data_IF_487356318392
#
_entry.id   IF_487356318392
#
_cell.length_a   1.000
_cell.length_b   1.000
_cell.length_c   1.000
_cell.angle_alpha   90.00
_cell.angle_beta   90.00
_cell.angle_gamma   90.00
#
_symmetry.space_group_name_H-M   'P 1'
#
loop_
_entity.id
_entity.type
_entity.pdbx_description
1 polymer ?
#
# COMPACT_ATOMS: atom_id res chain seq x y z
N UNK A 1 77.53 39.06 7.57
CA UNK A 1 77.47 37.57 7.78
C UNK A 1 75.31 37.68 8.10
N UNK A 2 74.87 37.46 7.04
CA UNK A 2 73.51 37.28 7.07
C UNK A 2 72.77 35.49 7.09
N UNK A 3 72.25 35.57 8.88
CA UNK A 3 71.45 34.39 8.85
C UNK A 3 70.12 34.02 8.37
N UNK A 4 69.81 33.03 7.41
CA UNK A 4 68.55 32.82 6.86
C UNK A 4 67.94 31.68 7.87
N UNK A 5 66.62 32.40 8.06
CA UNK A 5 65.94 31.31 9.33
C UNK A 5 65.22 30.50 7.80
N UNK A 6 65.07 29.16 7.73
CA UNK A 6 64.38 28.42 7.07
C UNK A 6 63.17 27.91 8.02
N UNK A 7 61.88 29.03 7.74
CA UNK A 7 60.53 28.77 8.08
C UNK A 7 59.90 27.06 7.44
N UNK A 8 60.00 26.40 8.37
CA UNK A 8 59.35 24.72 7.95
C UNK A 8 57.52 24.68 8.33
N UNK A 9 57.41 25.23 6.43
CA UNK A 9 56.16 25.36 7.15
C UNK A 9 55.31 23.97 6.68
N UNK A 10 54.71 23.55 8.10
CA UNK A 10 54.04 21.97 8.37
C UNK A 10 52.51 21.90 7.56
N UNK A 11 52.14 21.86 6.40
CA UNK A 11 51.06 21.96 6.11
C UNK A 11 50.63 20.02 6.24
N UNK A 12 49.53 20.40 7.54
CA UNK A 12 48.77 19.45 7.71
C UNK A 12 47.93 19.20 6.75
N UNK A 13 47.71 17.96 6.12
CA UNK A 13 46.46 17.39 5.42
C UNK A 13 45.39 17.19 6.34
N UNK A 14 44.55 17.61 6.67
CA UNK A 14 43.09 17.23 6.94
C UNK A 14 42.65 16.45 5.87
N UNK A 15 42.79 15.01 5.80
CA UNK A 15 42.17 14.06 5.00
C UNK A 15 40.42 13.71 5.75
N UNK A 16 39.78 14.75 5.41
CA UNK A 16 38.08 14.59 5.23
C UNK A 16 37.56 12.70 5.02
N UNK A 17 37.65 12.24 5.78
CA UNK A 17 37.49 10.97 5.60
C UNK A 17 35.77 11.06 5.59
N UNK A 18 35.21 11.12 4.28
CA UNK A 18 34.08 11.39 3.81
C UNK A 18 33.53 9.94 3.89
N UNK A 19 33.27 9.66 5.08
CA UNK A 19 32.20 8.04 5.28
C UNK A 19 31.13 8.66 3.64
N UNK A 20 31.11 7.62 3.03
CA UNK A 20 30.03 7.33 2.34
C UNK A 20 28.99 6.25 3.07
N UNK A 21 28.14 7.63 3.09
CA UNK A 21 26.59 7.34 4.10
C UNK A 21 26.27 6.09 2.91
N UNK A 22 26.13 4.97 3.95
CA UNK A 22 25.08 3.69 3.02
C UNK A 22 23.96 4.31 2.35
N UNK A 23 23.78 4.13 1.02
CA UNK A 23 21.69 4.73 0.71
C UNK A 23 21.58 3.38 0.29
N UNK A 24 20.34 2.96 0.98
CA UNK A 24 19.43 2.00 0.82
C UNK A 24 17.88 2.74 0.24
N UNK A 25 17.87 1.95 -1.24
CA UNK A 25 16.67 1.94 -2.01
C UNK A 25 15.45 1.70 -1.56
N UNK A 26 14.47 2.23 -0.98
CA UNK A 26 13.12 1.27 -1.25
C UNK A 26 12.25 1.62 -2.18
N UNK A 27 11.68 1.02 -3.02
CA UNK A 27 10.07 0.96 -3.81
C UNK A 27 9.08 0.65 -3.16
N UNK A 28 8.27 1.99 -3.53
CA UNK A 28 6.98 2.19 -2.66
C UNK A 28 6.02 2.69 -4.05
N UNK A 29 4.84 2.85 -3.83
CA UNK A 29 3.24 2.95 -4.12
C UNK A 29 3.13 4.49 -4.49
N UNK A 30 4.28 5.75 -4.19
CA UNK A 30 4.42 6.75 -4.24
C UNK A 30 3.25 7.64 -3.56
N UNK A 31 3.42 9.02 -3.58
CA UNK A 31 1.99 10.14 -3.48
C UNK A 31 2.24 9.88 -1.42
N UNK A 32 1.06 9.99 -0.99
CA UNK A 32 0.95 10.57 0.16
C UNK A 32 1.00 9.28 1.34
N UNK A 33 1.58 7.86 0.59
CA UNK A 33 1.62 6.65 1.28
C UNK A 33 3.53 6.52 1.28
N UNK A 34 4.32 7.04 0.52
CA UNK A 34 5.55 7.18 0.52
C UNK A 34 5.95 8.01 1.35
N UNK A 35 5.01 9.39 1.31
CA UNK A 35 5.42 10.19 2.41
C UNK A 35 5.04 9.70 3.81
N UNK A 36 3.58 9.04 3.68
CA UNK A 36 3.65 8.14 4.93
C UNK A 36 4.56 7.34 5.58
N UNK A 37 5.60 6.82 4.99
CA UNK A 37 6.40 6.26 5.24
C UNK A 37 7.87 6.18 5.82
N UNK A 38 8.09 7.54 4.65
CA UNK A 38 9.22 8.69 5.15
C UNK A 38 9.05 8.99 6.73
N UNK A 39 7.99 10.10 6.76
CA UNK A 39 8.01 10.67 8.21
C UNK A 39 8.01 9.91 9.55
N UNK A 40 7.19 8.72 8.89
CA UNK A 40 6.36 7.50 9.96
C UNK A 40 7.75 6.84 10.40
N UNK A 41 8.20 5.98 9.56
CA UNK A 41 9.80 5.28 10.04
C UNK A 41 10.82 5.37 9.05
N UNK A 42 10.86 6.31 7.63
CA UNK A 42 11.64 5.54 7.29
C UNK A 42 12.91 7.00 7.61
N UNK A 43 12.53 8.02 7.49
CA UNK A 43 13.20 9.49 8.26
C UNK A 43 14.09 9.24 10.04
N UNK A 44 13.40 7.96 10.58
CA UNK A 44 13.56 8.07 11.97
C UNK A 44 14.69 6.80 11.71
N UNK A 45 14.06 6.00 10.93
CA UNK A 45 15.25 4.61 10.84
C UNK A 45 16.67 4.86 10.41
N UNK A 46 16.54 5.99 8.89
CA UNK A 46 17.83 6.59 8.60
C UNK A 46 18.28 7.22 9.79
N UNK A 47 18.13 7.64 10.31
CA UNK A 47 18.53 8.59 11.50
C UNK A 47 19.45 7.81 13.04
N UNK A 48 18.70 6.82 12.94
CA UNK A 48 18.59 5.61 14.22
C UNK A 48 19.64 4.80 13.64
N UNK A 49 20.16 4.53 12.38
CA UNK A 49 21.02 3.24 11.80
C UNK A 49 22.63 4.76 11.00
N UNK A 50 22.07 5.99 10.86
CA UNK A 50 23.21 6.39 10.40
C UNK A 50 23.49 6.54 9.19
N UNK A 51 22.37 6.53 7.98
CA UNK A 51 22.47 5.72 6.54
C UNK A 51 21.29 6.68 5.78
N UNK A 52 21.47 7.15 4.61
CA UNK A 52 20.58 7.11 3.68
C UNK A 52 19.33 6.12 3.25
N UNK A 53 18.27 6.80 3.37
CA UNK A 53 17.37 5.94 2.44
C UNK A 53 16.25 6.77 1.39
N UNK A 54 16.99 5.96 0.13
CA UNK A 54 16.29 6.85 -1.17
C UNK A 54 15.20 6.00 -1.41
N UNK A 55 14.18 6.79 -1.65
CA UNK A 55 12.64 6.37 -1.99
C UNK A 55 12.46 6.49 -3.58
N UNK A 56 12.00 5.47 -4.11
CA UNK A 56 11.48 5.40 -5.54
C UNK A 56 9.86 4.64 -5.63
N UNK A 57 9.28 5.39 -7.01
CA UNK A 57 8.03 5.43 -7.03
C UNK A 57 7.88 4.12 -8.17
N UNK A 58 6.92 2.91 -7.70
CA UNK A 58 6.82 2.17 -8.61
C UNK A 58 5.13 2.13 -8.75
N UNK A 59 4.54 1.23 -9.69
CA UNK A 59 2.71 1.22 -10.19
C UNK A 59 2.68 -0.43 -9.43
N UNK A 60 3.16 -0.76 -8.85
CA UNK A 60 3.03 -2.39 -8.72
C UNK A 60 3.74 -3.77 -9.10
N UNK A 61 3.65 -4.89 -8.86
CA UNK A 61 3.91 -6.23 -9.99
C UNK A 61 5.38 -6.02 -9.42
N UNK A 62 5.63 -7.53 -10.03
CA UNK A 62 6.87 -7.78 -10.64
C UNK A 62 7.80 -7.41 -11.20
N UNK A 63 7.69 -6.73 -12.51
CA UNK A 63 7.66 -6.89 -13.67
C UNK A 63 9.20 -5.99 -14.02
N UNK A 64 9.23 -4.74 -13.02
CA UNK A 64 10.62 -3.90 -12.80
C UNK A 64 11.60 -4.78 -12.06
N UNK A 65 11.20 -5.37 -11.32
CA UNK A 65 12.69 -6.03 -10.32
C UNK A 65 12.76 -7.40 -11.21
N UNK A 66 11.97 -7.89 -12.27
CA UNK A 66 12.42 -8.90 -13.09
C UNK A 66 13.27 -8.34 -13.93
N UNK A 67 12.81 -7.27 -14.79
CA UNK A 67 13.91 -6.50 -15.59
C UNK A 67 15.67 -6.55 -14.92
N UNK A 68 15.33 -5.62 -13.91
CA UNK A 68 16.31 -5.41 -12.96
C UNK A 68 17.42 -6.62 -13.03
N UNK A 69 16.17 -7.56 -12.54
CA UNK A 69 17.15 -9.13 -12.81
C UNK A 69 17.83 -9.70 -13.74
N UNK A 70 17.46 -9.63 -14.91
CA UNK A 70 17.67 -10.39 -16.29
C UNK A 70 19.23 -9.40 -16.89
N UNK A 71 19.01 -8.11 -16.61
CA UNK A 71 19.74 -7.19 -16.73
C UNK A 71 21.14 -7.48 -16.24
N UNK A 72 21.29 -7.87 -15.20
CA UNK A 72 22.30 -7.69 -13.80
C UNK A 72 22.58 -6.84 -13.47
N UNK A 73 21.57 -5.79 -13.20
CA UNK A 73 21.33 -4.55 -12.93
C UNK A 73 20.48 -4.23 -11.99
N UNK A 74 20.63 -4.94 -10.88
CA UNK A 74 19.74 -4.28 -9.47
C UNK A 74 19.70 -3.02 -8.78
N UNK A 75 18.87 -2.36 -8.62
CA UNK A 75 19.13 -0.96 -7.98
C UNK A 75 18.35 -0.52 -6.76
N UNK A 76 17.44 -1.97 -6.81
CA UNK A 76 16.77 -1.16 -5.22
C UNK A 76 17.35 -2.76 -4.39
N UNK A 77 16.93 -2.35 -3.00
CA UNK A 77 17.43 -3.58 -1.83
C UNK A 77 16.17 -3.54 -1.00
N UNK A 78 14.61 -2.76 -1.13
CA UNK A 78 13.59 -3.52 -0.21
C UNK A 78 12.44 -2.63 -1.20
N UNK A 79 11.67 -3.80 -1.41
CA UNK A 79 10.05 -3.59 -1.68
C UNK A 79 9.32 -3.31 -1.21
N UNK A 80 8.33 -2.61 -1.52
CA UNK A 80 6.65 -2.55 -0.70
C UNK A 80 5.86 -2.92 -1.52
N UNK A 81 5.40 -4.55 -0.99
CA UNK A 81 4.66 -5.23 -2.43
C UNK A 81 3.32 -5.54 -1.80
N UNK A 82 2.81 -6.26 -2.68
CA UNK A 82 1.08 -6.61 -2.24
C UNK A 82 1.32 -8.31 -1.63
N UNK A 83 0.51 -8.59 -1.20
CA UNK A 83 0.36 -9.98 -0.35
C UNK A 83 0.43 -11.07 -1.39
N UNK A 84 0.21 -10.92 -2.60
CA UNK A 84 -0.04 -12.12 -3.79
C UNK A 84 1.46 -11.89 -4.53
N UNK A 85 2.13 -10.84 -4.32
CA UNK A 85 3.86 -10.09 -4.90
C UNK A 85 4.80 -11.24 -4.29
N UNK A 86 4.26 -11.24 -2.63
CA UNK A 86 5.34 -11.54 -1.93
C UNK A 86 5.62 -13.49 -2.19
N UNK A 87 4.49 -14.00 -2.55
CA UNK A 87 4.58 -15.22 -3.00
C UNK A 87 5.20 -16.03 -4.46
N UNK A 88 4.58 -14.93 -5.53
CA UNK A 88 5.18 -15.33 -6.84
C UNK A 88 6.89 -14.76 -6.40
N UNK A 89 6.93 -13.90 -6.15
CA UNK A 89 8.53 -13.47 -6.37
C UNK A 89 9.21 -14.09 -5.23
N UNK A 90 8.79 -14.60 -4.05
CA UNK A 90 9.75 -15.90 -3.12
C UNK A 90 9.67 -16.62 -4.14
N UNK A 91 9.02 -17.61 -5.06
CA UNK A 91 8.78 -18.59 -5.37
C UNK A 91 9.74 -18.86 -6.45
N UNK A 92 10.09 -17.46 -7.73
CA UNK A 92 10.59 -17.26 -8.30
C UNK A 92 12.34 -16.70 -7.72
N UNK A 93 12.81 -16.50 -6.34
CA UNK A 93 13.61 -16.43 -6.02
C UNK A 93 13.93 -14.65 -6.45
N UNK A 94 12.97 -14.15 -6.40
CA UNK A 94 13.60 -12.28 -6.45
C UNK A 94 13.85 -12.17 -5.18
N UNK A 95 13.25 -12.35 -3.64
CA UNK A 95 13.30 -12.22 -2.29
C UNK A 95 14.29 -12.89 -1.53
N UNK A 96 14.90 -12.56 -0.52
CA UNK A 96 15.52 -12.89 0.55
C UNK A 96 14.10 -13.56 1.38
N UNK A 97 14.72 -14.96 1.91
CA UNK A 97 13.89 -15.44 2.95
C UNK A 97 14.59 -15.18 4.21
N UNK A 98 13.40 -14.72 5.66
CA UNK A 98 13.73 -13.95 6.54
C UNK A 98 13.72 -15.55 7.67
N UNK A 99 14.73 -15.42 8.78
CA UNK A 99 14.21 -16.62 9.82
C UNK A 99 13.40 -15.45 11.16
N UNK A 100 11.98 -15.38 11.09
CA UNK A 100 11.59 -14.52 11.57
C UNK A 100 11.63 -13.45 12.56
N UNK A 101 11.81 -14.75 13.94
CA UNK A 101 12.19 -14.06 15.39
C UNK A 101 13.50 -13.99 15.44
N UNK A 102 14.66 -14.49 14.76
CA UNK A 102 15.69 -13.86 14.67
C UNK A 102 16.34 -12.74 13.72
N UNK A 103 14.90 -11.98 12.88
CA UNK A 103 15.67 -11.24 11.98
C UNK A 103 14.63 -9.94 12.38
N UNK A 104 13.30 -10.03 12.99
CA UNK A 104 12.78 -8.84 13.57
C UNK A 104 12.36 -8.53 15.30
N UNK A 105 12.99 -7.40 15.85
CA UNK A 105 12.88 -7.32 17.30
C UNK A 105 11.63 -7.61 17.47
N UNK A 106 11.66 -8.22 19.05
CA UNK A 106 10.41 -8.58 19.98
C UNK A 106 9.34 -7.90 20.19
N UNK A 107 8.08 -7.62 20.26
CA UNK A 107 7.42 -6.14 21.15
C UNK A 107 7.89 -5.79 22.63
N UNK A 108 8.01 -4.41 22.77
CA UNK A 108 8.05 -3.86 24.02
C UNK A 108 8.45 -5.03 25.62
N UNK A 109 7.40 -5.77 25.08
CA UNK A 109 7.26 -6.77 26.37
C UNK A 109 7.94 -7.75 26.44
N UNK A 110 8.55 -7.82 25.19
CA UNK A 110 9.26 -9.21 25.15
C UNK A 110 8.51 -10.46 24.05
N UNK A 111 7.04 -10.05 23.48
CA UNK A 111 6.77 -10.92 23.04
C UNK A 111 7.47 -11.23 21.37
N UNK A 112 7.72 -12.16 21.27
CA UNK A 112 7.68 -13.09 19.89
C UNK A 112 7.69 -12.34 18.49
N UNK A 113 8.35 -11.81 17.63
CA UNK A 113 7.85 -10.87 16.47
C UNK A 113 6.61 -12.32 15.77
N UNK A 114 7.08 -13.04 15.71
CA UNK A 114 5.84 -14.05 15.18
C UNK A 114 4.67 -14.49 15.86
N UNK A 115 4.73 -13.80 17.03
CA UNK A 115 3.21 -13.83 18.12
C UNK A 115 2.55 -12.45 17.68
N UNK A 116 2.95 -11.04 17.79
CA UNK A 116 2.84 -10.12 17.80
C UNK A 116 2.54 -9.54 16.58
N UNK A 117 2.85 -10.01 15.86
CA UNK A 117 2.25 -9.40 13.88
C UNK A 117 0.65 -10.17 13.63
N UNK A 118 -0.01 -9.78 13.18
CA UNK A 118 -1.58 -10.52 13.62
C UNK A 118 -1.83 -11.78 12.73
N UNK A 119 -0.85 -11.99 11.59
CA UNK A 119 -1.11 -13.08 11.24
C UNK A 119 -0.02 -14.08 10.96
N UNK A 120 0.38 -15.16 10.44
CA UNK A 120 1.59 -16.01 9.50
C UNK A 120 1.76 -14.80 8.42
N UNK A 121 2.96 -14.71 8.05
CA UNK A 121 3.24 -14.25 6.59
C UNK A 121 2.78 -15.27 5.54
N UNK A 122 2.29 -14.64 4.45
CA UNK A 122 2.51 -15.01 3.23
C UNK A 122 3.26 -16.36 2.39
N UNK A 123 4.57 -15.46 2.95
CA UNK A 123 5.65 -15.84 2.63
C UNK A 123 6.98 -15.95 3.53
N UNK A 124 8.10 -16.80 3.11
CA UNK A 124 9.04 -16.48 3.95
C UNK A 124 10.08 -15.36 3.63
N UNK A 125 9.79 -15.02 2.22
CA UNK A 125 10.55 -13.59 2.07
C UNK A 125 9.74 -12.09 2.32
N UNK A 126 8.28 -12.47 3.54
CA UNK A 126 7.67 -11.51 3.61
C UNK A 126 8.12 -11.04 4.88
N UNK A 127 7.35 -9.73 5.39
CA UNK A 127 7.40 -8.72 6.69
C UNK A 127 5.82 -7.80 6.49
N UNK A 128 5.23 -8.22 6.99
CA UNK A 128 3.97 -7.03 7.53
C UNK A 128 4.23 -5.69 7.32
N UNK A 129 4.19 -4.89 6.77
CA UNK A 129 4.10 -3.44 6.93
C UNK A 129 2.24 -2.40 7.22
N UNK A 130 1.72 -2.34 6.22
CA UNK A 130 0.39 -1.88 7.07
C UNK A 130 -0.75 -2.83 6.48
N UNK A 131 -2.01 -2.67 6.75
CA UNK A 131 -2.87 -3.25 6.83
C UNK A 131 -3.80 -2.21 6.62
N UNK A 132 -4.53 -2.18 4.76
CA UNK A 132 -4.95 -0.85 4.40
C UNK A 132 -6.38 -1.51 3.43
N UNK A 133 -7.82 -0.92 2.92
CA UNK A 133 -8.70 -1.17 2.63
C UNK A 133 -8.80 -0.24 0.93
N UNK A 134 -8.88 -1.27 0.30
CA UNK A 134 -9.84 -1.12 -1.38
C UNK A 134 -11.04 -0.37 -0.39
N UNK A 135 -11.47 0.26 -0.92
CA UNK A 135 -12.88 0.86 -0.77
C UNK A 135 -13.35 1.90 -2.46
N UNK A 136 -14.59 2.56 -2.27
CA UNK A 136 -14.58 3.15 -2.98
C UNK A 136 -14.73 4.83 -2.30
N UNK A 137 -15.18 5.88 -2.33
CA UNK A 137 -15.45 7.26 -2.26
C UNK A 137 -16.40 8.12 -3.70
N UNK A 138 -16.80 9.34 -2.72
CA UNK A 138 -17.60 10.07 -3.78
C UNK A 138 -17.40 11.42 -3.61
N UNK A 139 -17.85 12.27 -4.20
CA UNK A 139 -17.96 13.49 -3.97
C UNK A 139 -18.97 14.06 -4.15
N UNK A 140 -18.96 14.99 -2.81
CA UNK A 140 -20.32 15.07 -2.20
C UNK A 140 -21.05 16.18 -2.71
N UNK A 141 -20.43 16.73 -3.63
CA UNK A 141 -21.19 17.85 -4.50
C UNK A 141 -21.75 17.14 -5.66
N UNK A 142 -21.76 16.32 -6.13
CA UNK A 142 -22.35 15.49 -7.16
C UNK A 142 -23.80 15.05 -7.09
N UNK A 143 -24.13 14.68 -5.81
CA UNK A 143 -25.35 14.25 -5.45
C UNK A 143 -26.07 15.30 -4.51
N UNK A 144 -26.86 15.87 -5.03
CA UNK A 144 -27.72 16.70 -4.45
C UNK A 144 -29.10 15.70 -3.69
N UNK A 145 -29.04 15.54 -1.82
CA UNK A 145 -30.05 14.95 -1.28
C UNK A 145 -29.43 13.28 -0.68
N UNK A 146 -29.28 12.25 -1.57
CA UNK A 146 -29.03 11.03 -0.97
C UNK A 146 -27.83 10.53 -1.42
N UNK A 147 -27.21 10.21 -0.71
CA UNK A 147 -25.60 9.56 -0.40
C UNK A 147 -25.31 8.60 -0.80
N UNK A 148 -24.31 8.08 -1.95
CA UNK A 148 -24.06 6.54 -1.91
C UNK A 148 -23.35 6.33 -0.11
N UNK A 149 -23.94 5.05 -0.05
CA UNK A 149 -23.93 4.48 1.20
C UNK A 149 -23.21 2.57 0.67
N UNK A 150 -23.70 2.31 -0.02
CA UNK A 150 -23.53 0.74 0.01
C UNK A 150 -22.58 0.61 -1.66
N UNK A 151 -22.00 -1.03 -1.48
CA UNK A 151 -21.15 -1.09 -2.56
C UNK A 151 -22.48 -1.22 -3.99
N UNK A 152 -23.63 -1.34 -3.82
CA UNK A 152 -24.85 -1.49 -4.92
C UNK A 152 -24.58 0.08 -5.18
N UNK A 153 -24.77 1.24 -4.83
CA UNK A 153 -24.53 2.20 -4.88
C UNK A 153 -23.43 2.28 -5.60
N UNK A 154 -22.41 2.53 -5.89
CA UNK A 154 -21.26 2.19 -6.69
C UNK A 154 -21.78 2.00 -8.24
N UNK A 155 -22.46 0.58 -9.03
CA UNK A 155 -22.75 0.11 -9.61
C UNK A 155 -24.15 0.50 -10.07
N UNK A 156 -24.81 1.63 -9.48
CA UNK A 156 -26.30 1.99 -9.52
C UNK A 156 -26.06 3.29 -10.30
N UNK A 157 -25.75 3.47 -11.57
CA UNK A 157 -25.76 5.00 -12.35
C UNK A 157 -27.42 5.39 -12.78
N UNK A 158 -28.11 4.56 -12.74
CA UNK A 158 -29.66 5.22 -12.18
C UNK A 158 -30.07 5.72 -11.16
N UNK A 159 -29.55 5.82 -10.28
CA UNK A 159 -29.57 6.35 -8.77
C UNK A 159 -28.81 7.47 -8.51
N UNK A 160 -27.52 7.25 -9.07
CA UNK A 160 -26.10 7.90 -8.77
C UNK A 160 -25.58 8.20 -10.67
N UNK A 161 -25.99 9.12 -11.09
CA UNK A 161 -25.75 8.69 -12.45
C UNK A 161 -24.08 9.66 -12.47
N UNK A 162 -23.39 9.68 -13.94
CA UNK A 162 -22.16 9.69 -13.60
C UNK A 162 -21.15 8.71 -13.78
N UNK A 163 -19.57 8.92 -14.17
CA UNK A 163 -18.93 8.50 -14.45
C UNK A 163 -18.01 8.15 -13.30
N UNK A 164 -17.55 6.93 -13.07
CA UNK A 164 -16.70 6.19 -11.82
C UNK A 164 -15.01 6.25 -12.63
N UNK A 165 -14.28 6.35 -11.51
CA UNK A 165 -12.73 6.05 -11.44
C UNK A 165 -12.55 4.09 -10.74
N UNK A 166 -11.67 3.43 -11.56
CA UNK A 166 -11.70 1.97 -11.73
C UNK A 166 -10.17 1.65 -11.91
N UNK A 167 -9.67 1.22 -10.90
CA UNK A 167 -8.25 0.36 -10.91
C UNK A 167 -8.18 -0.58 -12.24
N UNK A 168 -6.91 0.03 -12.41
CA UNK A 168 -6.52 -0.64 -14.06
C UNK A 168 -6.75 -2.05 -14.17
N UNK A 169 -6.43 -2.89 -12.74
CA UNK A 169 -5.86 -4.33 -13.02
C UNK A 169 -7.65 -4.75 -11.94
N UNK A 170 -8.20 -6.17 -12.72
CA UNK A 170 -9.05 -6.98 -11.93
C UNK A 170 -9.31 -6.75 -10.16
N UNK A 171 -8.17 -6.97 -9.80
CA UNK A 171 -7.92 -7.29 -8.07
C UNK A 171 -8.65 -6.31 -7.51
N UNK A 172 -9.54 -6.95 -6.51
CA UNK A 172 -10.50 -6.10 -5.56
C UNK A 172 -12.01 -5.62 -6.50
N UNK A 173 -11.60 -5.74 -7.63
CA UNK A 173 -12.74 -5.18 -8.79
C UNK A 173 -13.55 -5.99 -8.89
N UNK A 174 -13.57 -7.36 -9.02
CA UNK A 174 -14.17 -8.58 -9.34
C UNK A 174 -14.62 -8.74 -7.56
N UNK A 175 -14.14 -8.67 -6.69
CA UNK A 175 -15.32 -9.11 -6.18
C UNK A 175 -16.04 -8.10 -5.45
N UNK A 176 -15.78 -6.60 -5.60
CA UNK A 176 -16.79 -5.58 -5.19
C UNK A 176 -17.84 -5.75 -6.47
N UNK A 177 -17.63 -6.43 -7.21
CA UNK A 177 -18.45 -6.25 -8.50
C UNK A 177 -19.53 -7.59 -7.56
N UNK A 178 -19.39 -9.20 -7.13
CA UNK A 178 -19.92 -10.23 -6.88
C UNK A 178 -20.40 -8.88 -5.53
N UNK A 179 -19.64 -8.99 -4.44
CA UNK A 179 -20.54 -8.41 -2.94
C UNK A 179 -21.66 -7.10 -4.01
N UNK A 180 -21.13 -6.25 -4.76
CA UNK A 180 -22.73 -5.76 -5.32
C UNK A 180 -23.98 -6.73 -5.67
N UNK A 181 -23.40 -7.85 -5.97
CA UNK A 181 -24.57 -8.60 -6.44
C UNK A 181 -25.37 -9.53 -5.14
N UNK A 182 -24.82 -9.06 -4.24
CA UNK A 182 -25.05 -9.59 -2.67
C UNK A 182 -24.77 -11.30 -2.56
N UNK A 183 -23.05 -11.61 -3.34
CA UNK A 183 -23.00 -12.69 -3.40
C UNK A 183 -22.19 -12.36 -1.74
N UNK A 184 -22.50 -13.66 -0.77
CA UNK A 184 -22.00 -13.16 0.67
C UNK A 184 -19.61 -13.69 0.90
N UNK A 185 -19.57 -12.76 1.63
CA UNK A 185 -18.31 -12.23 0.87
C UNK A 185 -17.19 -13.24 1.83
N UNK A 186 -17.68 -14.44 2.44
CA UNK A 186 -16.98 -16.01 2.66
C UNK A 186 -16.99 -16.62 1.16
N UNK A 187 -17.95 -16.32 0.44
CA UNK A 187 -17.80 -16.96 -0.85
C UNK A 187 -17.47 -16.61 -2.34
N UNK A 188 -16.83 -15.36 -1.78
CA UNK A 188 -16.21 -14.65 -3.03
C UNK A 188 -15.60 -15.59 -4.22
N UNK A 189 -14.34 -16.08 -3.30
CA UNK A 189 -13.88 -16.52 -4.30
C UNK A 189 -13.57 -18.29 -4.68
N UNK A 190 -14.87 -19.11 -3.80
CA UNK A 190 -15.54 -20.13 -4.06
C UNK A 190 -15.96 -20.08 -5.91
N UNK A 191 -17.04 -18.05 -5.99
CA UNK A 191 -17.46 -17.81 -6.83
C UNK A 191 -16.65 -17.46 -8.53
N UNK A 192 -15.50 -16.86 -7.82
CA UNK A 192 -14.67 -16.55 -8.59
C UNK A 192 -13.85 -17.55 -9.20
N UNK A 193 -13.45 -18.98 -8.56
CA UNK A 193 -12.89 -19.52 -9.13
C UNK A 193 -13.73 -20.93 -10.64
N UNK A 194 -14.59 -19.74 -10.40
CA UNK A 194 -15.98 -20.59 -11.65
C UNK A 194 -15.87 -19.66 -12.95
N UNK A 195 -15.78 -20.55 -14.08
CA UNK A 195 -16.16 -19.84 -15.04
C UNK A 195 -16.79 -18.50 -15.30
N UNK A 196 -18.32 -18.72 -15.03
CA UNK A 196 -19.59 -18.40 -14.82
C UNK A 196 -19.53 -16.80 -14.01
N UNK A 197 -18.84 -17.46 -12.53
CA UNK A 197 -18.68 -16.27 -11.98
C UNK A 197 -17.92 -14.88 -12.00
N UNK A 198 -16.52 -15.59 -12.89
CA UNK A 198 -15.65 -14.80 -13.10
C UNK A 198 -16.14 -13.91 -14.28
N UNK A 199 -17.38 -14.80 -15.15
CA UNK A 199 -17.85 -13.84 -16.26
C UNK A 199 -18.99 -13.21 -15.56
N UNK A 200 -19.47 -12.95 -14.93
CA UNK A 200 -20.67 -12.13 -13.86
C UNK A 200 -19.80 -11.06 -13.67
N UNK A 201 -18.79 -11.07 -12.75
CA UNK A 201 -18.08 -10.20 -12.61
C UNK A 201 -17.51 -9.12 -13.65
N UNK A 202 -16.67 -9.59 -14.03
CA UNK A 202 -16.55 -9.07 -15.74
C UNK A 202 -17.28 -8.41 -15.91
N UNK A 203 -18.62 -8.93 -16.72
CA UNK A 203 -19.86 -7.99 -17.05
C UNK A 203 -20.39 -7.38 -16.64
N UNK A 204 -20.21 -7.48 -15.20
CA UNK A 204 -20.77 -6.26 -14.14
C UNK A 204 -20.27 -4.73 -14.67
N UNK A 205 -18.66 -4.84 -14.19
CA UNK A 205 -17.54 -3.88 -15.15
C UNK A 205 -18.39 -3.22 -16.27
N UNK A 206 -18.23 -4.22 -16.87
CA UNK A 206 -18.46 -3.71 -18.61
C UNK A 206 -19.62 -3.30 -18.71
N UNK A 207 -20.85 -3.71 -17.95
CA UNK A 207 -21.83 -2.86 -18.24
C UNK A 207 -22.10 -1.42 -17.13
N UNK A 208 -21.34 -1.40 -16.15
CA UNK A 208 -21.19 -0.14 -15.54
C UNK A 208 -20.03 1.00 -16.40
N UNK A 209 -19.37 0.35 -17.79
CA UNK A 209 -18.38 1.50 -18.08
C UNK A 209 -19.11 1.53 -19.52
N UNK A 210 -20.08 0.60 -19.97
CA UNK A 210 -20.69 1.06 -21.23
C UNK A 210 -22.00 1.36 -20.64
N UNK A 211 -22.34 2.41 -19.73
CA UNK A 211 -23.99 2.84 -19.49
C UNK A 211 -24.23 4.00 -19.55
N UNK A 212 -24.56 4.34 -20.53
CA UNK A 212 -25.23 5.84 -20.88
C UNK A 212 -24.83 6.62 -19.80
N UNK A 213 -25.42 6.23 -18.65
CA UNK A 213 -25.12 7.41 -17.58
C UNK A 213 -24.03 6.74 -16.61
N UNK A 214 -23.08 6.01 -17.20
CA UNK A 214 -22.10 5.64 -16.14
C UNK A 214 -20.77 6.08 -16.84
N UNK A 215 -19.97 5.23 -17.35
CA UNK A 215 -18.82 5.22 -17.99
C UNK A 215 -17.53 5.17 -17.02
N UNK A 216 -16.28 4.73 -17.61
CA UNK A 216 -15.25 4.41 -16.57
C UNK A 216 -13.66 5.47 -17.26
N UNK A 217 -13.01 5.68 -16.02
CA UNK A 217 -11.60 6.01 -16.01
C UNK A 217 -10.85 5.21 -15.00
N UNK A 218 -10.07 4.40 -15.94
CA UNK A 218 -9.17 3.61 -15.41
C UNK A 218 -8.16 4.27 -14.99
N UNK A 219 -7.68 3.80 -13.69
CA UNK A 219 -6.25 4.75 -12.72
C UNK A 219 -5.75 3.76 -12.69
N UNK A 220 -4.14 4.26 -12.59
CA UNK A 220 -2.31 3.31 -11.99
C UNK A 220 -1.79 3.58 -10.83
N UNK A 221 -2.39 4.98 -10.51
CA UNK A 221 -1.18 5.72 -9.71
C UNK A 221 -2.25 6.02 -8.83
N UNK A 222 -2.06 5.82 -6.99
CA UNK A 222 -2.93 5.71 -6.16
C UNK A 222 -3.30 7.41 -5.67
N UNK A 223 -2.44 8.82 -6.23
CA UNK A 223 -3.36 9.87 -6.40
C UNK A 223 -4.32 9.99 -6.76
N UNK A 224 -4.62 9.44 -8.28
CA UNK A 224 -5.82 9.47 -9.18
C UNK A 224 -7.00 9.71 -8.64
N UNK A 225 -7.22 8.66 -8.34
CA UNK A 225 -8.81 8.70 -7.67
C UNK A 225 -9.33 9.97 -6.69
N UNK A 226 -8.25 10.37 -5.95
CA UNK A 226 -9.00 11.16 -4.99
C UNK A 226 -8.65 12.69 -6.06
N UNK A 227 -8.21 12.65 -7.03
CA UNK A 227 -7.83 13.71 -7.94
C UNK A 227 -8.80 14.44 -8.91
N UNK A 228 -9.52 12.91 -9.44
CA UNK A 228 -10.77 12.71 -10.63
C UNK A 228 -11.54 13.34 -9.63
N UNK A 229 -12.26 12.43 -8.80
CA UNK A 229 -13.04 13.09 -7.34
C UNK A 229 -13.52 14.46 -7.55
N UNK A 230 -11.95 15.37 -6.77
CA UNK A 230 -11.74 16.66 -6.24
C UNK A 230 -12.58 17.14 -7.82
N UNK A 231 -11.51 17.09 -9.37
CA UNK A 231 -12.21 18.00 -10.19
C UNK A 231 -13.30 17.53 -10.88
N UNK A 232 -13.97 16.82 -10.16
CA UNK A 232 -15.59 16.30 -10.89
C UNK A 232 -15.68 15.60 -12.33
N UNK A 233 -14.03 14.96 -12.48
CA UNK A 233 -14.44 14.36 -13.62
C UNK A 233 -15.28 12.39 -13.72
N UNK A 234 -15.22 12.25 -12.12
CA UNK A 234 -15.59 10.97 -11.52
C UNK A 234 -16.71 12.24 -10.71
N UNK A 235 -17.77 10.72 -10.51
CA UNK A 235 -18.41 11.34 -9.30
C UNK A 235 -18.13 9.96 -8.31
N UNK A 236 -18.13 9.02 -8.56
CA UNK A 236 -17.64 7.87 -7.48
C UNK A 236 -15.77 7.29 -8.11
N UNK A 237 -15.06 6.81 -7.32
CA UNK A 237 -13.86 6.60 -7.23
C UNK A 237 -13.49 5.07 -6.27
N UNK A 238 -13.24 3.69 -7.11
CA UNK A 238 -12.30 2.93 -6.27
C UNK A 238 -11.04 3.42 -5.82
N UNK A 239 -10.73 2.80 -4.51
CA UNK A 239 -9.09 3.25 -4.52
C UNK A 239 -8.73 2.96 -3.06
N UNK A 240 -7.96 3.41 -2.57
CA UNK A 240 -7.09 2.94 -1.41
C UNK A 240 -7.65 3.96 -0.45
N UNK A 241 -8.08 3.36 0.86
CA UNK A 241 -8.59 4.46 1.91
C UNK A 241 -7.95 5.05 2.45
N UNK A 242 -6.37 5.09 2.27
CA UNK A 242 -5.41 6.24 3.04
C UNK A 242 -4.87 7.07 1.90
N UNK A 243 -5.45 7.24 0.56
CA UNK A 243 -5.65 8.14 -0.14
C UNK A 243 -6.50 9.13 -0.27
N UNK A 244 -8.07 8.34 -0.44
CA UNK A 244 -9.16 8.81 0.15
C UNK A 244 -9.30 10.11 1.64
N UNK A 245 -8.47 9.11 2.54
CA UNK A 245 -8.28 10.09 3.81
C UNK A 245 -7.87 11.05 3.91
N UNK A 246 -6.42 10.88 3.13
CA UNK A 246 -5.26 12.09 2.68
C UNK A 246 -5.89 13.50 2.45
N UNK A 247 -6.84 13.09 1.27
CA UNK A 247 -7.63 14.44 0.31
C UNK A 247 -9.11 14.45 1.68
N UNK A 248 -9.86 13.82 1.95
CA UNK A 248 -10.80 14.37 2.58
C UNK A 248 -10.82 14.88 3.90
N UNK A 249 -9.64 14.07 4.68
CA UNK A 249 -9.15 14.74 6.47
C UNK A 249 -7.95 15.76 6.14
N UNK A 250 -7.13 15.42 5.28
CA UNK A 250 -5.71 15.97 5.57
C UNK A 250 -5.65 17.13 4.72
N UNK A 251 -6.67 17.38 3.73
CA UNK A 251 -6.57 18.11 2.30
C UNK A 251 -8.22 19.19 2.31
N UNK A 252 -9.04 18.49 3.04
CA UNK A 252 -10.21 18.82 3.43
C UNK A 252 -11.51 18.93 2.41
N UNK A 253 -10.51 17.76 1.12
CA UNK A 253 -11.40 17.87 0.05
C UNK A 253 -12.77 17.31 -0.31
N UNK A 254 -13.49 18.10 -1.22
CA UNK A 254 -15.20 17.61 -1.25
C UNK A 254 -15.62 16.40 -1.57
N UNK A 255 -14.95 14.62 -0.89
CA UNK A 255 -15.01 13.77 -0.97
C UNK A 255 -15.60 12.73 0.36
N UNK A 256 -16.13 11.74 0.34
CA UNK A 256 -16.48 11.07 1.23
C UNK A 256 -16.47 9.51 0.92
N UNK A 257 -15.33 9.17 1.86
CA UNK A 257 -14.96 7.20 2.10
C UNK A 257 -16.63 6.40 2.11
N UNK A 258 -17.13 5.29 1.61
CA UNK A 258 -17.80 4.13 1.61
C UNK A 258 -17.07 3.07 2.09
N UNK A 259 -17.21 2.86 3.13
CA UNK A 259 -16.91 1.50 3.66
C UNK A 259 -17.46 0.12 3.60
N UNK A 260 -18.39 0.25 3.02
CA UNK A 260 -19.47 -0.88 2.98
C UNK A 260 -19.11 -1.39 1.41
N UNK A 261 -18.59 -3.10 1.20
CA UNK A 261 -18.28 -3.67 0.35
C UNK A 261 -16.80 -3.32 0.10
N UNK A 262 -16.23 -2.49 1.12
CA UNK A 262 -14.68 -2.89 0.94
C UNK A 262 -13.76 -4.26 1.05
N UNK A 263 -12.44 -4.03 0.52
CA UNK A 263 -11.84 -5.36 0.75
C UNK A 263 -10.57 -5.00 1.47
N UNK A 264 -10.01 -5.83 2.40
CA UNK A 264 -9.12 -5.63 3.19
C UNK A 264 -8.14 -6.47 2.64
N UNK A 265 -6.54 -5.65 2.50
CA UNK A 265 -5.77 -5.95 1.87
C UNK A 265 -4.40 -5.69 2.59
N UNK A 266 -3.46 -6.57 2.71
CA UNK A 266 -1.81 -6.26 3.65
C UNK A 266 -0.61 -5.71 2.41
N UNK A 267 0.43 -4.55 2.98
CA UNK A 267 1.03 -4.81 2.61
C UNK A 267 2.26 -5.17 3.20
N UNK A 268 3.37 -5.69 2.47
CA UNK A 268 4.64 -6.27 2.89
C UNK A 268 5.94 -5.80 2.10
N UNK A 269 6.85 -5.35 3.35
CA UNK A 269 8.08 -5.71 2.96
C UNK A 269 8.64 -6.66 2.56
N UNK A 270 9.59 -7.14 1.45
CA UNK A 270 10.52 -7.64 0.91
C UNK A 270 11.98 -7.27 0.59
N UNK A 271 12.81 -7.94 1.03
CA UNK A 271 14.00 -7.57 0.88
C UNK A 271 14.67 -8.34 -0.29
N UNK A 272 15.24 -7.24 -1.41
CA UNK A 272 15.54 -7.83 -2.74
C UNK A 272 16.66 -8.91 -2.79
N UNK A 273 16.58 -9.83 -3.30
CA UNK A 273 18.08 -10.58 -3.17
C UNK A 273 19.09 -10.49 -4.39
N UNK A 274 19.70 -9.47 -4.03
CA UNK A 274 20.99 -9.72 -4.66
C UNK A 274 21.23 -7.74 -5.41
N UNK A 275 20.12 -7.01 -4.05
CA UNK A 275 20.23 -5.80 -4.00
C UNK A 275 21.87 -5.05 -3.41
N UNK A 276 22.44 -4.12 -3.98
CA UNK A 276 23.68 -3.82 -3.83
C UNK A 276 23.89 -3.30 -2.45
N UNK A 277 23.21 -3.36 -1.07
CA UNK A 277 22.89 -2.85 -0.23
C UNK A 277 22.44 -3.97 1.21
N UNK A 278 22.39 -5.30 0.66
CA UNK A 278 21.69 -6.37 1.42
C UNK A 278 21.44 -6.60 2.57
N UNK A 279 22.63 -6.25 3.39
CA UNK A 279 23.25 -6.73 4.81
C UNK A 279 22.67 -5.09 5.93
N UNK A 280 22.75 -4.30 4.92
CA UNK A 280 22.02 -3.30 6.00
C UNK A 280 20.54 -3.05 5.40
N UNK A 281 19.92 -2.88 4.36
CA UNK A 281 18.74 -3.30 3.74
C UNK A 281 17.86 -3.95 4.83
N UNK A 282 18.53 -5.31 4.94
CA UNK A 282 17.91 -6.37 6.34
C UNK A 282 17.33 -5.20 7.60
N UNK A 283 18.57 -4.64 7.89
CA UNK A 283 18.59 -3.93 9.09
C UNK A 283 17.17 -2.71 9.56
N UNK A 284 17.37 -2.24 7.77
CA UNK A 284 16.10 -1.50 7.47
C UNK A 284 14.73 -1.69 7.75
N UNK A 285 15.21 -3.20 7.10
CA UNK A 285 13.55 -3.48 7.40
C UNK A 285 13.10 -3.52 8.63
N UNK A 286 13.79 -4.14 9.21
CA UNK A 286 14.43 -4.88 11.12
C UNK A 286 13.03 -3.50 11.61
N UNK A 287 14.24 -2.18 11.40
CA UNK A 287 13.78 -0.95 12.26
C UNK A 287 12.52 -0.80 11.84
N UNK A 288 12.26 -0.60 10.78
CA UNK A 288 10.88 -0.17 10.00
C UNK A 288 10.05 -0.86 10.32
N UNK A 289 9.79 -1.83 10.69
CA UNK A 289 8.81 -2.84 10.81
C UNK A 289 8.61 -2.72 12.62
N UNK A 290 9.55 -2.49 13.39
CA UNK A 290 9.42 -2.33 14.82
C UNK A 290 8.36 -1.66 15.57
N UNK A 291 7.77 -1.66 16.95
CA UNK A 291 6.56 -1.50 17.27
C UNK A 291 6.05 -0.02 17.17
N UNK A 292 7.64 0.57 17.37
CA UNK A 292 7.13 2.52 17.61
C UNK A 292 7.11 2.94 15.69
N UNK A 293 7.87 2.26 14.94
CA UNK A 293 7.92 2.34 13.76
C UNK A 293 6.40 2.51 13.03
N UNK A 294 6.40 0.90 12.98
CA UNK A 294 5.22 1.06 12.48
C UNK A 294 3.63 1.58 12.80
N UNK A 295 3.40 2.27 14.14
CA UNK A 295 2.98 3.41 14.77
C UNK A 295 2.73 4.44 14.15
N UNK A 296 4.15 4.84 13.47
CA UNK A 296 4.30 6.23 13.80
C UNK A 296 3.95 6.64 12.15
N UNK A 297 4.00 5.32 10.88
CA UNK A 297 3.47 6.02 9.78
C UNK A 297 1.69 5.77 10.13
N UNK A 298 0.89 5.69 10.84
CA UNK A 298 0.01 5.94 10.74
C UNK A 298 -0.73 7.04 11.81
N UNK A 299 0.09 8.31 11.99
CA UNK A 299 0.24 9.30 12.14
C UNK A 299 0.08 9.99 10.80
N UNK A 300 0.06 9.31 9.84
CA UNK A 300 0.43 10.61 8.34
C UNK A 300 -0.72 10.03 7.60
N UNK A 301 -1.30 8.63 7.78
CA UNK A 301 -2.79 7.92 6.78
C UNK A 301 -3.07 6.61 7.60
N UNK A 302 -3.78 6.57 6.85
CA UNK A 302 -5.16 5.99 7.93
C UNK A 302 -4.78 4.11 7.54
N UNK A 303 -3.46 4.01 7.69
CA UNK A 303 -3.43 2.35 7.10
C UNK A 303 -3.31 2.08 8.87
N UNK A 304 -4.06 0.35 8.96
CA UNK A 304 -3.08 0.43 9.94
C UNK A 304 -2.00 -0.67 10.41
N UNK A 305 -1.53 -0.25 11.63
CA UNK A 305 -0.11 -1.39 11.53
C UNK A 305 0.09 -2.81 11.78
N UNK A 306 1.00 -3.30 11.26
CA UNK A 306 0.76 -4.90 11.28
C UNK A 306 1.17 -5.48 12.50
N UNK A 307 1.35 -4.85 13.32
CA UNK A 307 1.87 -5.18 14.68
C UNK A 307 0.57 -4.99 16.12
N UNK A 308 0.30 -5.62 16.58
CA UNK A 308 -0.30 -5.73 17.58
C UNK A 308 0.03 -4.78 18.57
N UNK A 309 0.99 -4.78 18.84
CA UNK A 309 1.97 -3.63 20.03
C UNK A 309 1.88 -2.39 19.79
N UNK A 310 1.57 -2.21 18.40
CA UNK A 310 1.97 -1.12 17.35
C UNK A 310 0.28 -0.21 17.47
N UNK A 311 -1.02 -0.89 17.23
CA UNK A 311 -2.01 -0.66 17.84
C UNK A 311 -2.24 -0.40 19.18
N UNK A 312 -1.34 -0.88 20.02
CA UNK A 312 -2.04 -0.36 21.46
C UNK A 312 -0.36 0.57 21.79
N UNK A 313 0.43 1.18 20.89
CA UNK A 313 0.67 2.57 21.00
C UNK A 313 0.28 3.30 20.40
N UNK A 314 -0.48 3.22 19.50
CA UNK A 314 -1.83 4.23 19.12
C UNK A 314 -2.70 4.58 20.02
N UNK A 315 -3.56 3.48 20.29
CA UNK A 315 -4.37 3.49 21.29
C UNK A 315 -4.28 4.95 22.71
N UNK A 316 -3.29 4.55 23.44
CA UNK A 316 -2.44 5.18 24.26
C UNK A 316 -2.08 6.57 23.79
N UNK A 317 -1.95 7.09 22.78
CA UNK A 317 -1.58 8.50 22.18
C UNK A 317 -2.37 8.94 21.18
N UNK A 318 -3.47 8.49 21.31
CA UNK A 318 -4.97 9.44 20.40
C UNK A 318 -5.11 11.02 21.08
N UNK A 319 -5.28 11.55 20.18
CA UNK A 319 -6.02 11.24 19.31
C UNK A 319 -4.60 10.78 17.33
N UNK A 320 -3.51 10.98 18.12
CA UNK A 320 -2.85 10.38 16.81
C UNK A 320 -2.50 10.90 15.77
N UNK A 321 -3.18 11.56 14.88
CA UNK A 321 -3.44 12.12 13.88
C UNK A 321 -1.66 13.25 13.94
N UNK A 322 -1.34 13.27 12.73
CA UNK A 322 -0.37 14.49 12.54
C UNK A 322 -0.77 15.93 13.24
N UNK A 323 -1.98 16.18 12.94
CA UNK A 323 -3.06 17.43 13.30
C UNK A 323 -2.90 17.84 14.82
N UNK A 324 -2.82 16.72 15.75
CA UNK A 324 -2.94 16.61 17.17
C UNK A 324 -4.72 16.52 17.65
N UNK A 325 -5.09 16.55 16.95
CA UNK A 325 -6.84 16.85 16.99
C UNK A 325 -7.59 15.86 16.56
N UNK A 326 -7.59 15.06 15.30
CA UNK A 326 -8.02 13.81 14.62
C UNK A 326 -7.40 12.88 15.24
N UNK A 327 -8.91 11.76 15.83
CA UNK A 327 -8.80 11.12 16.07
C UNK A 327 -8.86 9.54 14.51
N UNK A 328 -7.31 8.94 14.50
CA UNK A 328 -7.35 7.71 14.08
C UNK A 328 -7.98 6.81 14.05
N UNK A 329 -8.12 6.32 15.32
CA UNK A 329 -9.02 5.18 14.98
C UNK A 329 -10.01 5.14 14.34
N UNK A 330 -11.11 5.97 13.95
CA UNK A 330 -12.51 5.69 13.36
C UNK A 330 -12.11 6.10 11.77
N UNK A 331 -11.31 5.88 11.67
CA UNK A 331 -10.31 5.88 10.25
C UNK A 331 -9.94 4.90 9.66
N UNK A 332 -9.78 3.98 10.84
CA UNK A 332 -8.82 2.88 10.42
C UNK A 332 -10.01 1.76 9.59
N UNK A 333 -9.63 1.06 8.84
CA UNK A 333 -10.14 0.26 7.81
C UNK A 333 -10.51 -0.81 9.16
N UNK A 334 -10.17 -1.60 9.60
CA UNK A 334 -10.22 -2.28 11.02
C UNK A 334 -11.38 -1.63 11.75
N UNK A 335 -11.61 -0.25 11.81
CA UNK A 335 -12.37 -0.55 13.08
C UNK A 335 -14.01 -0.90 12.88
N UNK A 336 -14.41 -0.73 14.06
CA UNK A 336 -15.66 -1.84 13.76
C UNK A 336 -16.76 -1.23 13.24
N UNK A 337 -17.18 -0.36 13.19
CA UNK A 337 -18.08 0.63 12.23
C UNK A 337 -17.76 0.31 10.87
N UNK A 338 -16.73 0.09 10.21
CA UNK A 338 -15.98 0.28 9.06
C UNK A 338 -16.05 -1.47 8.72
N UNK A 339 -15.78 -2.45 9.29
CA UNK A 339 -15.96 -4.07 8.88
C UNK A 339 -17.38 -4.73 8.92
N UNK A 340 -18.24 -3.98 8.48
CA UNK A 340 -19.64 -4.51 9.25
C UNK A 340 -20.36 -5.33 7.35
N UNK A 341 -19.65 -4.96 6.51
CA UNK A 341 -19.62 -5.51 5.00
C UNK A 341 -18.47 -5.72 4.48
N UNK A 342 -17.51 -6.94 4.37
CA UNK A 342 -16.33 -6.53 3.77
C UNK A 342 -15.18 -8.01 3.87
N UNK A 343 -14.70 -8.21 2.53
CA UNK A 343 -13.88 -9.48 2.33
C UNK A 343 -12.55 -8.96 2.52
N UNK A 344 -11.60 -10.25 2.96
CA UNK A 344 -10.43 -10.37 2.76
C UNK A 344 -9.87 -10.97 1.31
N UNK A 345 -8.72 -9.73 0.99
CA UNK A 345 -7.94 -10.57 0.18
C UNK A 345 -7.55 -11.60 0.06
N UNK A 346 -7.60 -12.79 -0.98
CA UNK A 346 -7.37 -14.04 -1.04
C UNK A 346 -5.84 -13.86 -1.48
N UNK A 347 -5.14 -13.95 -1.36
CA UNK A 347 -3.53 -13.63 -1.55
C UNK A 347 -2.96 -14.73 -2.63
N UNK A 348 -3.62 -16.41 -2.23
CA UNK A 348 -3.23 -17.85 -2.96
C UNK A 348 -4.04 -17.27 -4.15
N UNK A 349 -5.56 -17.08 -3.93
CA UNK A 349 -6.22 -17.06 -5.08
C UNK A 349 -5.56 -15.96 -6.31
N UNK A 350 -5.12 -15.09 -6.13
CA UNK A 350 -4.96 -14.06 -7.09
C UNK A 350 -3.32 -14.48 -7.42
N UNK A 351 -1.92 -15.23 -6.59
CA UNK A 351 -1.26 -15.68 -7.17
C UNK A 351 -1.15 -16.51 -8.13
N UNK A 352 -2.44 -17.68 -7.80
CA UNK A 352 -2.36 -18.21 -8.77
C UNK A 352 -3.09 -18.31 -10.31
N UNK A 353 -4.00 -17.42 -10.08
CA UNK A 353 -5.12 -17.03 -10.91
C UNK A 353 -4.85 -15.80 -11.63
N UNK A 354 -4.37 -14.63 -11.33
CA UNK A 354 -3.84 -12.85 -11.40
C UNK A 354 -3.57 -13.15 -12.50
N UNK A 355 -2.84 -13.46 -13.64
CA UNK A 355 -2.48 -13.52 -15.03
C UNK A 355 -3.84 -13.76 -16.03
N UNK A 356 -4.41 -15.09 -16.12
CA UNK A 356 -5.22 -15.28 -16.76
C UNK A 356 -6.50 -14.24 -16.56
N UNK A 357 -6.80 -14.08 -15.13
CA UNK A 357 -7.66 -13.34 -14.90
C UNK A 357 -7.43 -11.89 -15.31
N UNK A 358 -6.42 -11.26 -15.29
CA UNK A 358 -5.65 -10.00 -15.65
C UNK A 358 -5.78 -9.93 -17.06
N UNK A 359 -5.69 -11.35 -17.94
CA UNK A 359 -5.77 -11.06 -19.39
C UNK A 359 -7.47 -10.68 -19.86
N UNK A 360 -8.54 -11.88 -19.17
CA UNK A 360 -9.80 -11.25 -19.19
C UNK A 360 -10.06 -10.02 -19.14
N UNK A 361 -9.37 -9.07 -18.24
CA UNK A 361 -9.82 -7.99 -17.60
C UNK A 361 -9.14 -7.07 -18.86
N UNK A 362 -8.27 -7.18 -19.14
CA UNK A 362 -7.48 -6.80 -20.29
C UNK A 362 -8.47 -6.50 -21.75
N UNK A 363 -9.08 -7.54 -21.98
CA UNK A 363 -9.70 -8.20 -23.11
C UNK A 363 -11.38 -7.38 -22.95
N UNK A 364 -11.64 -7.10 -21.54
CA UNK A 364 -13.01 -6.31 -21.55
C UNK A 364 -12.65 -5.14 -21.84
N UNK A 365 -11.52 -4.29 -20.85
CA UNK A 365 -11.06 -2.98 -21.28
C UNK A 365 -10.85 -2.35 -22.87
N UNK A 366 -10.35 -3.17 -23.72
CA UNK A 366 -9.76 -3.10 -25.44
C UNK A 366 -11.22 -2.89 -25.64
N UNK A 367 -12.34 -3.37 -25.25
CA UNK A 367 -14.24 -3.42 -26.00
C UNK A 367 -14.99 -2.30 -25.91
N UNK A 368 -14.44 -1.61 -24.86
CA UNK A 368 -15.07 -0.41 -23.90
C UNK A 368 -14.63 1.05 -24.85
#
# INVERSE_FOLDING_TARGET
MRKISKLLLALSFVVSLTSSAFAVTVASWGGAYTESQKLGYGDPTAKALGIEINWVDYSGGLSEIKAQKEANAITWDIMDVLSMDTIVGCDEGLFVEFEFDRDFPPAPDGTPASEDFFTSMPSKCAVGNVLYSWNYAYNIDAFSGKAPTTIQDFFDTKKFPGRRSVYKSALTQLEMALMAEGVDSTKIYDVLSTEDGLKRAISKFQALCTDPNGGCVFWSAGAQPPELLVSGEVVMATGWNGRFFNAEIGEGAPIKQVWDGQGLDYEYFVLVKGGPNEDIAKKVIAEMTSTEMLAGSAKYISYAPWRKSSLEVMAKGEPWYKDGKTNMIPHMPTAPQNTKNYFLVDPIFWADNGVEIGEQWENMKSKL
#
